data_IF_683810791869
#
_entry.id   IF_683810791869
#
_cell.length_a   1.000
_cell.length_b   1.000
_cell.length_c   1.000
_cell.angle_alpha   90.00
_cell.angle_beta   90.00
_cell.angle_gamma   90.00
#
_symmetry.space_group_name_H-M   'P 1'
#
loop_
_entity.id
_entity.type
_entity.pdbx_description
1 polymer ?
#
# COMPACT_ATOMS: atom_id res chain seq x y z
N UNK A 1 8.39 22.09 -22.15
CA UNK A 1 8.61 23.01 -20.77
C UNK A 1 7.71 23.29 -20.19
N UNK A 2 6.32 23.82 -21.46
CA UNK A 2 5.17 23.88 -21.21
C UNK A 2 3.90 22.56 -20.85
N UNK A 3 4.31 21.88 -21.43
CA UNK A 3 3.62 20.76 -21.24
C UNK A 3 3.52 20.04 -19.63
N UNK A 4 5.13 19.98 -19.12
CA UNK A 4 5.24 19.68 -17.71
C UNK A 4 4.29 20.67 -16.58
N UNK A 5 4.51 22.08 -16.82
CA UNK A 5 4.23 22.49 -16.05
C UNK A 5 2.46 22.63 -16.31
N UNK A 6 2.02 22.58 -17.25
CA UNK A 6 0.41 22.06 -17.47
C UNK A 6 -0.25 20.83 -16.38
N UNK A 7 0.92 20.09 -16.91
CA UNK A 7 0.65 18.68 -15.94
C UNK A 7 0.71 19.18 -14.99
N UNK A 8 1.61 19.69 -14.16
CA UNK A 8 1.52 20.11 -12.66
C UNK A 8 0.60 20.88 -12.38
N UNK A 9 0.25 21.65 -12.82
CA UNK A 9 -0.93 22.97 -12.65
C UNK A 9 -2.38 21.67 -12.66
N UNK A 10 -2.40 20.89 -13.46
CA UNK A 10 -3.86 20.31 -13.24
C UNK A 10 -3.98 19.30 -12.13
N UNK A 11 -2.73 18.87 -11.77
CA UNK A 11 -2.87 17.79 -10.69
C UNK A 11 -2.23 18.23 -9.51
N UNK A 12 -2.21 19.89 -9.54
CA UNK A 12 -1.64 20.50 -8.07
C UNK A 12 -2.07 19.80 -6.89
N UNK A 13 -3.12 18.80 -6.25
CA UNK A 13 -3.32 18.93 -5.11
C UNK A 13 -3.02 17.26 -4.91
N UNK A 14 -2.80 16.34 -5.85
CA UNK A 14 -2.36 15.31 -6.12
C UNK A 14 -0.68 15.49 -6.02
N UNK A 15 -0.25 16.19 -6.33
CA UNK A 15 1.57 16.28 -6.37
C UNK A 15 1.62 17.22 -5.31
N UNK A 16 0.68 17.93 -4.53
CA UNK A 16 1.20 18.07 -2.87
C UNK A 16 0.76 16.94 -2.41
N UNK A 17 -0.43 16.35 -2.19
CA UNK A 17 -0.24 15.11 -1.11
C UNK A 17 0.95 14.09 -1.82
N UNK A 18 1.45 13.83 -2.52
CA UNK A 18 2.40 13.09 -2.77
C UNK A 18 3.58 13.39 -2.15
N UNK A 19 4.13 14.91 -2.19
CA UNK A 19 5.21 15.67 -1.43
C UNK A 19 5.17 15.35 -0.15
N UNK A 20 3.76 15.97 0.02
CA UNK A 20 3.63 15.91 1.78
C UNK A 20 3.85 14.47 2.47
N UNK A 21 3.10 13.53 1.75
CA UNK A 21 3.20 12.08 1.86
C UNK A 21 4.59 11.52 2.42
N UNK A 22 5.41 11.77 1.41
CA UNK A 22 6.79 11.46 1.05
C UNK A 22 7.88 11.63 2.25
N UNK A 23 7.17 13.12 2.54
CA UNK A 23 8.20 13.85 3.88
C UNK A 23 7.48 13.34 5.20
N UNK A 24 6.19 12.85 5.64
CA UNK A 24 6.10 12.47 7.08
C UNK A 24 6.34 10.75 7.20
N UNK A 25 6.22 10.33 5.63
CA UNK A 25 6.61 8.57 6.16
C UNK A 25 8.31 9.19 6.24
N UNK A 26 9.21 9.97 5.92
CA UNK A 26 10.73 9.71 5.84
C UNK A 26 10.76 10.13 7.46
N UNK A 27 10.19 11.39 8.08
CA UNK A 27 9.79 11.75 9.37
C UNK A 27 9.44 10.65 10.13
N UNK A 28 8.29 9.77 10.05
CA UNK A 28 7.25 8.42 10.69
C UNK A 28 8.72 7.62 10.90
N UNK A 29 9.87 7.28 10.06
CA UNK A 29 10.75 6.08 10.35
C UNK A 29 11.48 6.39 10.74
N UNK A 30 12.37 7.57 10.62
CA UNK A 30 13.87 8.08 11.52
C UNK A 30 13.56 7.53 12.47
N UNK A 31 12.51 8.24 13.91
CA UNK A 31 12.60 7.96 14.89
C UNK A 31 12.36 6.55 15.74
N UNK A 32 12.33 5.71 14.53
CA UNK A 32 11.95 3.83 15.24
C UNK A 32 12.84 3.29 16.29
N UNK A 33 12.98 2.67 17.24
CA UNK A 33 14.40 2.00 17.74
C UNK A 33 14.54 0.43 16.79
N UNK A 34 15.97 0.66 17.28
CA UNK A 34 16.15 -0.96 16.21
C UNK A 34 15.65 -1.62 16.13
N UNK A 35 15.27 -2.29 17.41
CA UNK A 35 14.42 -3.32 17.41
C UNK A 35 13.36 -3.62 17.21
N UNK A 36 12.37 -2.65 16.49
CA UNK A 36 11.26 -2.36 15.48
C UNK A 36 11.32 -2.19 14.58
N UNK A 37 12.80 -2.48 13.87
CA UNK A 37 13.04 -2.42 12.24
C UNK A 37 12.01 -3.65 11.85
N UNK A 38 12.04 -5.05 12.07
CA UNK A 38 11.73 -6.27 11.42
C UNK A 38 10.20 -6.07 11.54
N UNK A 39 9.57 -5.44 12.50
CA UNK A 39 8.07 -5.61 12.61
C UNK A 39 7.93 -4.63 11.67
N UNK A 40 8.33 -3.43 11.56
CA UNK A 40 7.88 -2.37 10.63
C UNK A 40 7.96 -2.72 9.42
N UNK A 41 9.31 -3.35 9.01
CA UNK A 41 9.15 -3.87 7.20
C UNK A 41 7.69 -4.61 6.87
N UNK A 42 7.51 -5.92 7.86
CA UNK A 42 6.86 -6.58 7.98
C UNK A 42 5.63 -5.63 7.61
N UNK A 43 4.93 -4.96 8.66
CA UNK A 43 3.82 -4.00 8.68
C UNK A 43 3.96 -3.28 7.38
N UNK A 44 4.80 -2.76 7.33
CA UNK A 44 4.94 -2.18 5.70
C UNK A 44 4.33 -3.09 4.38
N UNK A 45 5.14 -4.06 4.40
CA UNK A 45 4.81 -5.01 3.23
C UNK A 45 2.98 -5.56 3.32
N UNK A 46 2.63 -5.19 4.79
CA UNK A 46 1.11 -5.40 4.87
C UNK A 46 0.21 -4.28 4.50
N UNK A 47 0.57 -3.35 4.59
CA UNK A 47 0.43 -2.08 3.88
C UNK A 47 0.25 -1.90 2.27
N UNK A 48 1.25 -2.56 1.68
CA UNK A 48 1.33 -2.01 0.24
C UNK A 48 0.46 -3.33 -0.52
N UNK A 49 -0.42 -4.03 0.46
CA UNK A 49 -1.71 -5.00 -0.55
C UNK A 49 -2.77 -4.04 -0.52
N UNK A 50 -2.45 -2.31 -0.38
CA UNK A 50 -3.10 -1.79 -1.03
C UNK A 50 -3.18 -2.02 -2.42
N UNK A 51 -3.49 -2.12 -3.40
CA UNK A 51 -2.81 -2.96 -4.51
C UNK A 51 -4.70 -3.84 -4.89
N UNK A 52 -5.33 -4.21 -3.63
CA UNK A 52 -6.38 -4.74 -3.71
C UNK A 52 -7.00 -3.49 -4.57
N UNK A 53 -7.16 -2.13 -3.87
CA UNK A 53 -8.10 -1.39 -4.21
C UNK A 53 -7.87 -0.89 -6.06
N UNK A 54 -7.01 -0.83 -6.68
CA UNK A 54 -5.93 -0.76 -7.92
C UNK A 54 -7.06 -2.18 -8.99
N UNK A 55 -6.91 -3.14 -8.63
CA UNK A 55 -7.17 -3.95 -9.06
C UNK A 55 -8.99 -4.27 -9.15
N UNK A 56 -9.63 -4.18 -7.70
CA UNK A 56 -11.08 -3.72 -7.59
C UNK A 56 -11.78 -2.57 -8.81
N UNK A 57 -11.09 -1.61 -9.05
CA UNK A 57 -11.32 -0.55 -9.78
C UNK A 57 -10.83 -0.69 -11.40
N UNK A 58 -9.92 -1.68 -11.69
CA UNK A 58 -9.51 -2.43 -12.65
C UNK A 58 -11.31 -2.91 -13.31
N UNK A 59 -11.24 -4.05 -12.57
CA UNK A 59 -12.32 -4.57 -12.75
C UNK A 59 -13.36 -3.99 -12.95
N UNK A 60 -13.68 -2.85 -12.30
CA UNK A 60 -15.07 -2.26 -12.08
C UNK A 60 -15.01 -1.71 -13.49
N UNK A 61 -14.36 -1.09 -14.24
CA UNK A 61 -14.19 -0.46 -15.34
C UNK A 61 -13.82 -1.48 -16.47
N UNK A 62 -13.60 -2.66 -16.39
CA UNK A 62 -13.48 -3.72 -17.34
C UNK A 62 -14.97 -3.99 -17.92
N UNK A 63 -15.00 -4.10 -19.25
CA UNK A 63 -16.23 -4.56 -19.71
C UNK A 63 -16.52 -5.79 -19.14
N UNK A 64 -18.03 -6.18 -19.25
CA UNK A 64 -18.52 -7.66 -18.47
C UNK A 64 -17.98 -8.97 -19.15
N UNK A 65 -17.81 -8.71 -20.53
CA UNK A 65 -17.42 -9.59 -22.02
C UNK A 65 -15.77 -9.95 -21.94
N UNK A 66 -15.20 -8.80 -21.22
CA UNK A 66 -13.82 -9.02 -20.84
C UNK A 66 -13.41 -10.29 -19.92
N UNK A 67 -13.44 -11.38 -20.18
CA UNK A 67 -13.04 -12.53 -19.26
C UNK A 67 -11.66 -12.21 -19.01
N UNK A 68 -11.28 -12.11 -20.17
CA UNK A 68 -9.52 -12.02 -19.90
C UNK A 68 -9.26 -10.90 -18.16
N UNK A 69 -9.41 -9.39 -18.65
CA UNK A 69 -9.01 -8.63 -17.41
C UNK A 69 -9.94 -8.85 -15.88
N UNK A 70 -11.24 -9.22 -16.01
CA UNK A 70 -11.98 -10.00 -15.06
C UNK A 70 -11.38 -11.15 -14.04
N UNK A 71 -10.67 -11.79 -15.17
CA UNK A 71 -9.86 -13.12 -14.16
C UNK A 71 -8.50 -13.06 -14.03
N UNK A 72 -8.10 -11.49 -14.18
CA UNK A 72 -6.61 -11.35 -13.75
C UNK A 72 -7.16 -10.06 -12.49
N UNK A 73 -7.93 -9.57 -12.82
CA UNK A 73 -8.64 -8.85 -11.83
C UNK A 73 -8.59 -9.80 -10.28
N UNK A 74 -9.04 -10.85 -10.41
CA UNK A 74 -9.54 -11.26 -9.76
C UNK A 74 -8.57 -12.14 -8.77
N UNK A 75 -7.76 -12.60 -9.73
CA UNK A 75 -6.04 -13.34 -9.10
C UNK A 75 -5.61 -12.05 -8.41
N UNK A 76 -5.23 -11.01 -8.93
CA UNK A 76 -4.88 -9.79 -7.99
C UNK A 76 -5.59 -9.49 -6.98
N UNK A 77 -6.68 -9.40 -6.71
CA UNK A 77 -7.84 -8.97 -5.66
C UNK A 77 -7.18 -10.70 -4.66
N UNK A 78 -7.28 -11.39 -4.79
CA UNK A 78 -7.11 -12.86 -3.88
C UNK A 78 -5.78 -12.75 -3.38
N UNK A 79 -4.44 -12.35 -4.34
CA UNK A 79 -3.24 -11.99 -4.05
C UNK A 79 -2.82 -10.86 -3.39
N UNK A 80 -3.69 -10.00 -3.60
CA UNK A 80 -3.50 -8.72 -2.48
C UNK A 80 -4.06 -8.80 -1.09
N UNK A 81 -5.41 -9.87 -1.06
CA UNK A 81 -5.99 -10.06 0.34
C UNK A 81 -5.21 -11.02 1.11
N UNK A 82 -4.51 -12.21 0.61
CA UNK A 82 -3.29 -13.01 1.32
C UNK A 82 -2.19 -11.71 1.56
N UNK A 83 -1.89 -10.50 1.05
CA UNK A 83 -0.55 -10.03 1.49
C UNK A 83 -1.12 -9.32 2.47
N UNK A 84 -2.08 -8.53 2.76
CA UNK A 84 -2.38 -8.32 3.79
C UNK A 84 -3.17 -8.77 4.92
N UNK A 85 -3.51 -10.07 4.51
CA UNK A 85 -3.84 -10.99 6.01
C UNK A 85 -3.04 -11.40 6.37
N UNK A 86 -2.32 -12.01 5.58
CA UNK A 86 -0.49 -12.79 5.91
C UNK A 86 0.46 -11.59 6.88
N UNK A 87 0.52 -10.63 5.83
CA UNK A 87 1.59 -9.44 6.39
C UNK A 87 1.12 -8.81 8.04
N UNK A 88 -0.50 -8.71 8.02
CA UNK A 88 -0.81 -8.25 9.50
C UNK A 88 -1.13 -9.36 10.45
N UNK A 89 -0.81 -10.53 10.29
CA UNK A 89 -0.89 -12.20 10.92
C UNK A 89 0.45 -11.82 11.39
N UNK A 90 1.06 -11.66 10.53
CA UNK A 90 2.83 -12.11 10.96
C UNK A 90 3.10 -10.85 11.57
N UNK A 91 2.89 -9.79 11.55
CA UNK A 91 3.32 -8.19 12.11
C UNK A 91 2.56 -8.68 13.46
N UNK A 92 1.53 -8.88 13.69
CA UNK A 92 1.14 -9.07 15.16
C UNK A 92 1.76 -10.35 16.19
N UNK A 93 2.24 -10.82 15.31
CA UNK A 93 2.87 -11.72 16.25
C UNK A 93 4.15 -11.49 16.39
N UNK A 94 5.20 -10.86 15.49
CA UNK A 94 6.24 -9.88 15.69
C UNK A 94 5.64 -9.16 17.04
N UNK A 95 5.09 -8.22 16.75
CA UNK A 95 4.47 -7.16 18.20
C UNK A 95 4.61 -7.73 19.25
N UNK A 96 4.06 -9.60 19.30
CA UNK A 96 3.25 -10.02 20.57
C UNK A 96 4.74 -10.05 21.37
N UNK A 97 5.90 -10.22 20.52
CA UNK A 97 7.00 -10.85 21.37
C UNK A 97 7.56 -9.19 22.40
N UNK A 98 7.42 -8.27 21.52
CA UNK A 98 7.21 -7.17 22.79
C UNK A 98 6.61 -7.30 24.13
N UNK A 99 5.37 -7.26 23.93
CA UNK A 99 4.80 -7.74 25.10
C UNK A 99 5.19 -8.31 26.59
N UNK A 100 4.84 -7.26 27.99
CA UNK A 100 5.74 -8.00 29.07
C UNK A 100 4.76 -9.20 29.22
N UNK A 101 5.28 -10.07 29.54
CA UNK A 101 4.21 -11.51 29.89
C UNK A 101 3.82 -11.42 31.10
N UNK A 102 2.89 -11.50 30.84
CA UNK A 102 2.01 -11.34 32.20
C UNK A 102 1.98 -12.68 33.08
#
# INVERSE_FOLDING_TARGET
>A
MEELIEFISNNLQIVYIIILAIFVGVELIKSIPAVLHTPLMSGANALSGVVIVGAILVMLHSDPTDYLALALGFVAVVLGILNVVGGFAVTNRMLEMFKKKK
#
